data_IF_068481671241
#
_entry.id   IF_068481671241
#
_cell.length_a   1.000
_cell.length_b   1.000
_cell.length_c   1.000
_cell.angle_alpha   90.00
_cell.angle_beta   90.00
_cell.angle_gamma   90.00
#
_symmetry.space_group_name_H-M   'P 1'
#
loop_
_entity.id
_entity.type
_entity.pdbx_description
1 polymer ?
#
# COMPACT_ATOMS: atom_id res chain seq x y z
N UNK A 1 1.34 -0.86 -0.48
CA UNK A 1 0.90 -1.87 0.31
C UNK A 1 0.10 -0.93 1.70
N UNK A 2 -0.89 -1.66 1.85
CA UNK A 2 -1.92 -0.26 2.82
C UNK A 2 -2.51 -1.52 3.94
N UNK A 3 -2.20 -0.81 4.92
CA UNK A 3 -3.00 -1.48 6.37
C UNK A 3 -2.42 -2.98 6.72
N UNK A 4 -1.57 -3.28 6.36
CA UNK A 4 -0.75 -4.71 6.79
C UNK A 4 -0.29 -4.68 7.70
N UNK A 5 -0.06 -6.29 8.16
CA UNK A 5 0.82 -6.49 9.27
C UNK A 5 2.28 -6.63 8.66
N UNK A 6 3.40 -6.22 8.76
CA UNK A 6 4.62 -6.63 8.54
C UNK A 6 5.70 -7.07 9.26
N UNK A 7 6.18 -8.55 8.82
CA UNK A 7 7.04 -8.96 9.72
C UNK A 7 8.51 -8.58 9.44
N UNK A 8 9.18 -8.75 10.95
CA UNK A 8 10.54 -8.35 10.85
C UNK A 8 11.56 -9.06 9.10
N UNK A 9 11.12 -10.12 8.97
CA UNK A 9 11.59 -10.22 7.54
C UNK A 9 11.49 -9.63 6.46
N UNK A 10 10.93 -8.02 6.65
CA UNK A 10 11.05 -7.09 5.49
C UNK A 10 12.12 -6.56 5.56
N UNK A 11 13.31 -6.19 4.67
CA UNK A 11 14.55 -5.16 5.27
C UNK A 11 14.11 -4.45 5.21
N UNK A 12 15.04 -3.37 5.60
CA UNK A 12 14.54 -2.11 5.76
C UNK A 12 14.50 -1.34 4.67
N UNK A 13 15.13 -1.22 3.14
CA UNK A 13 15.31 -0.63 2.27
C UNK A 13 13.75 -1.08 1.94
N UNK A 14 12.92 -2.10 1.81
CA UNK A 14 11.71 -2.28 1.69
C UNK A 14 11.57 -3.26 0.22
N UNK A 15 12.41 -2.08 -0.75
CA UNK A 15 11.64 -2.48 -1.83
C UNK A 15 13.29 -2.58 -2.63
N UNK A 16 13.34 -3.73 -3.70
CA UNK A 16 14.73 -3.58 -4.36
C UNK A 16 14.32 -3.19 -6.07
N UNK A 17 15.24 -2.85 -6.74
CA UNK A 17 15.55 -2.42 -7.93
C UNK A 17 15.85 -4.36 -8.74
N UNK A 18 15.09 -3.97 -9.77
CA UNK A 18 14.87 -5.05 -10.97
C UNK A 18 15.65 -5.01 -11.50
N UNK A 19 16.40 -4.18 -12.31
CA UNK A 19 17.53 -4.26 -12.63
C UNK A 19 17.56 -2.55 -12.97
N UNK A 20 19.27 -2.34 -12.48
CA UNK A 20 20.09 -1.11 -11.90
C UNK A 20 19.25 -0.26 -11.94
N UNK A 21 18.79 1.38 -12.29
CA UNK A 21 17.88 2.12 -12.31
C UNK A 21 16.63 2.16 -13.34
N UNK A 22 16.33 0.97 -13.57
CA UNK A 22 15.27 0.71 -14.29
C UNK A 22 13.94 1.70 -13.86
N UNK A 23 13.33 1.92 -14.01
CA UNK A 23 11.71 2.54 -13.61
C UNK A 23 11.72 3.29 -12.10
N UNK A 24 12.98 3.71 -11.75
CA UNK A 24 13.05 3.48 -10.20
C UNK A 24 12.52 5.49 -10.06
N UNK A 25 12.33 5.82 -11.06
CA UNK A 25 12.02 7.06 -11.46
C UNK A 25 10.34 7.38 -11.53
N UNK A 26 10.11 6.29 -12.49
CA UNK A 26 8.46 6.29 -12.92
C UNK A 26 7.55 4.94 -12.32
N UNK A 27 7.92 4.61 -11.46
CA UNK A 27 7.35 3.03 -10.36
C UNK A 27 5.89 4.15 -9.68
N UNK A 28 5.54 3.21 -9.00
CA UNK A 28 4.95 4.07 -7.92
C UNK A 28 4.53 3.28 -6.67
N UNK A 29 5.40 2.83 -6.01
CA UNK A 29 5.16 2.46 -4.49
C UNK A 29 4.67 3.32 -3.56
N UNK A 30 4.22 2.75 -2.64
CA UNK A 30 3.82 3.77 -1.44
C UNK A 30 3.29 2.57 -0.37
N UNK A 31 3.18 3.27 1.11
CA UNK A 31 3.05 1.91 2.09
C UNK A 31 1.77 3.32 3.03
N UNK A 32 1.25 2.59 3.33
CA UNK A 32 0.14 3.15 4.46
C UNK A 32 -0.32 2.59 5.45
N UNK A 33 -0.30 3.20 6.68
CA UNK A 33 -1.42 2.73 7.97
C UNK A 33 -0.70 1.16 7.80
N UNK A 34 0.50 0.88 7.93
CA UNK A 34 0.77 -1.10 7.98
C UNK A 34 1.76 -0.71 9.28
N UNK A 35 1.57 -1.99 9.99
CA UNK A 35 1.79 -2.01 11.50
C UNK A 35 2.92 -3.29 11.73
N UNK A 36 3.51 -3.36 12.90
CA UNK A 36 4.66 -4.52 12.88
C UNK A 36 6.08 -4.02 13.04
N UNK A 37 6.87 -5.24 13.16
CA UNK A 37 8.57 -5.09 13.06
C UNK A 37 8.83 -4.27 11.56
N UNK A 38 8.56 -5.03 10.67
CA UNK A 38 8.58 -4.42 9.18
C UNK A 38 8.00 -3.39 9.03
N UNK A 39 7.11 -2.66 9.45
CA UNK A 39 6.47 -1.56 9.17
C UNK A 39 7.72 -0.04 9.23
N UNK A 40 8.55 0.10 9.74
CA UNK A 40 9.28 1.36 10.04
C UNK A 40 10.18 1.82 8.87
N UNK A 41 9.66 2.82 8.08
CA UNK A 41 9.81 3.03 6.79
C UNK A 41 11.06 4.32 6.51
N UNK A 42 11.65 4.87 7.82
CA UNK A 42 12.71 5.70 7.88
C UNK A 42 13.94 5.17 6.95
N UNK A 43 14.44 3.71 6.95
CA UNK A 43 15.43 3.28 5.90
C UNK A 43 14.71 3.14 4.65
N UNK A 44 13.48 2.84 4.31
CA UNK A 44 13.02 2.96 3.09
C UNK A 44 13.88 3.29 1.98
N UNK A 45 13.95 2.70 0.68
CA UNK A 45 14.82 3.78 -0.55
C UNK A 45 13.80 4.72 -0.63
N UNK A 46 14.82 5.88 -1.44
CA UNK A 46 14.05 7.22 -1.19
C UNK A 46 13.86 7.59 -3.10
N UNK A 47 14.17 6.34 -3.54
CA UNK A 47 13.44 6.75 -5.58
C UNK A 47 12.26 7.37 -5.44
N UNK A 48 12.52 7.97 -6.84
CA UNK A 48 11.54 9.21 -6.76
C UNK A 48 9.93 8.21 -6.95
N UNK A 49 10.01 7.07 -7.50
CA UNK A 49 8.79 6.18 -7.57
C UNK A 49 8.49 6.04 -6.35
N UNK A 50 8.97 6.24 -5.21
CA UNK A 50 8.12 6.54 -3.94
C UNK A 50 7.64 7.80 -3.79
N UNK A 51 6.28 7.24 -3.63
CA UNK A 51 5.08 8.40 -3.25
C UNK A 51 4.78 7.89 -1.87
N UNK A 52 4.48 9.42 -1.13
CA UNK A 52 4.32 9.39 0.26
C UNK A 52 2.42 8.87 -0.07
N UNK A 53 1.83 7.87 1.03
CA UNK A 53 0.65 8.02 0.86
C UNK A 53 0.27 8.64 2.41
N UNK A 54 -0.99 9.54 1.80
CA UNK A 54 -1.69 9.78 2.71
C UNK A 54 -3.20 9.16 2.92
N UNK A 55 -4.23 9.57 3.77
CA UNK A 55 -5.22 8.67 3.48
C UNK A 55 -6.08 8.61 1.88
N UNK A 56 -6.06 10.00 1.02
CA UNK A 56 -6.77 10.71 0.39
C UNK A 56 -6.02 9.37 -0.58
N UNK A 57 -5.21 9.25 -0.60
CA UNK A 57 -3.92 8.44 -1.64
C UNK A 57 -4.02 7.50 -1.16
N UNK A 58 -4.24 6.62 -0.44
CA UNK A 58 -5.07 5.65 -0.46
C UNK A 58 -6.35 5.26 -0.40
N UNK A 59 -7.07 5.89 -0.54
CA UNK A 59 -8.60 5.62 -0.80
C UNK A 59 -8.77 5.45 -2.31
N UNK A 60 -7.72 5.82 -3.05
CA UNK A 60 -8.09 5.35 -4.43
C UNK A 60 -7.39 4.12 -4.99
N UNK A 61 -6.92 3.37 -3.78
CA UNK A 61 -6.36 2.17 -4.03
C UNK A 61 -6.96 1.02 -3.07
N UNK A 62 -8.41 1.51 -2.67
CA UNK A 62 -8.89 0.82 -1.86
C UNK A 62 -9.93 -0.31 -3.01
N UNK A 63 -11.07 -1.04 -2.51
CA UNK A 63 -11.40 -2.13 -3.13
C UNK A 63 -12.57 -1.11 -3.87
N UNK A 64 -13.30 -0.61 -3.27
CA UNK A 64 -14.03 0.82 -4.18
C UNK A 64 -13.69 1.64 -4.83
N UNK A 65 -12.50 2.68 -4.31
CA UNK A 65 -12.01 3.23 -5.18
C UNK A 65 -10.94 2.76 -6.39
N UNK A 66 -10.63 1.31 -6.36
CA UNK A 66 -9.76 0.75 -7.43
C UNK A 66 -10.92 0.25 -8.39
N UNK A 67 -11.59 -0.76 -8.00
CA UNK A 67 -12.66 -1.82 -8.31
C UNK A 67 -14.27 -1.58 -8.42
N UNK A 68 -13.97 -0.06 -7.75
CA UNK A 68 -15.79 0.01 -7.76
C UNK A 68 -16.37 -1.32 -7.42
N UNK A 69 -15.45 -1.78 -6.40
CA UNK A 69 -16.05 -3.16 -5.45
C UNK A 69 -17.62 -3.27 -5.30
N UNK A 70 -17.96 -2.31 -4.94
CA UNK A 70 -19.61 -2.14 -4.58
C UNK A 70 -20.92 -2.38 -5.40
N UNK A 71 -20.43 -2.47 -6.36
CA UNK A 71 -21.38 -2.78 -8.28
C UNK A 71 -21.48 -4.02 -8.17
N UNK A 72 -20.63 -5.25 -8.20
CA UNK A 72 -20.58 -6.43 -8.43
C UNK A 72 -20.34 -7.50 -7.31
N UNK A 73 -19.27 -7.03 -6.47
CA UNK A 73 -18.87 -7.68 -5.31
C UNK A 73 -19.99 -8.49 -4.29
N UNK A 74 -21.04 -7.25 -3.75
CA UNK A 74 -22.30 -7.85 -3.21
C UNK A 74 -22.62 -8.96 -3.45
N UNK A 75 -23.12 -9.26 -5.13
CA UNK A 75 -23.86 -10.05 -5.93
C UNK A 75 -23.28 -11.42 -6.11
N UNK A 76 -21.72 -11.87 -5.30
CA UNK A 76 -20.90 -12.78 -5.05
C UNK A 76 -21.42 -13.57 -4.15
N UNK A 77 -21.98 -13.07 -2.92
CA UNK A 77 -22.09 -13.46 -1.55
C UNK A 77 -20.93 -13.69 -0.74
N UNK A 78 -19.98 -13.00 -1.53
CA UNK A 78 -18.14 -12.56 -1.08
C UNK A 78 -18.34 -11.67 0.36
N UNK A 79 -18.13 -11.48 1.48
CA UNK A 79 -18.21 -10.08 2.90
C UNK A 79 -17.16 -9.41 1.62
N UNK A 80 -17.50 -8.36 2.24
CA UNK A 80 -16.55 -6.60 1.17
C UNK A 80 -16.70 -5.49 2.42
N UNK A 81 -15.35 -5.50 2.86
CA UNK A 81 -14.86 -4.04 2.92
C UNK A 81 -14.38 -3.28 1.46
N UNK A 82 -15.38 -2.03 1.50
CA UNK A 82 -15.27 -1.35 0.55
C UNK A 82 -13.58 -0.38 0.40
N UNK A 83 -13.66 0.03 2.02
CA UNK A 83 -12.39 1.19 1.47
C UNK A 83 -11.76 1.02 2.86
N UNK A 84 -10.69 2.17 3.42
CA UNK A 84 -10.00 1.77 4.37
C UNK A 84 -10.67 1.30 5.52
N UNK A 85 -10.05 0.59 6.16
CA UNK A 85 -10.28 0.92 7.79
C UNK A 85 -10.44 2.03 8.69
N UNK A 86 -11.37 2.24 9.63
CA UNK A 86 -11.08 3.19 10.17
C UNK A 86 -9.77 2.83 11.46
N UNK A 87 -8.68 3.69 11.10
CA UNK A 87 -7.60 3.78 12.37
C UNK A 87 -7.95 4.43 13.41
N UNK A 88 -8.71 3.93 14.28
CA UNK A 88 -8.76 4.43 15.56
C UNK A 88 -7.32 4.97 16.53
N UNK A 89 -6.89 6.66 16.32
CA UNK A 89 -6.21 7.16 16.87
C UNK A 89 -6.22 7.01 18.43
#
# INVERSE_FOLDING_TARGET
>A
ILQSDLGDLIHPDGWLPWDGQMYLNTLTYSEFGNRGPGAIMEKRVKWKGIKDSDSSRAQKFSAQGFMKATVWVPQTGVPLNPDLLDVKS
#
